data_IF_858555663266
#
_entry.id   IF_858555663266
#
_cell.length_a   1.000
_cell.length_b   1.000
_cell.length_c   1.000
_cell.angle_alpha   90.00
_cell.angle_beta   90.00
_cell.angle_gamma   90.00
#
_symmetry.space_group_name_H-M   'P 1'
#
loop_
_entity.id
_entity.type
_entity.pdbx_description
1 polymer ?
#
# COMPACT_ATOMS: atom_id res chain seq x y z
N UNK A 1 -18.35 48.35 19.64
CA UNK A 1 -18.79 47.53 20.31
C UNK A 1 -19.50 46.50 20.02
N UNK A 2 -18.73 45.05 19.48
CA UNK A 2 -17.18 44.82 20.22
C UNK A 2 -17.87 43.53 21.05
N UNK A 3 -17.34 42.45 21.44
CA UNK A 3 -17.84 41.14 22.14
C UNK A 3 -19.23 40.18 21.94
N UNK A 4 -19.30 39.31 21.51
CA UNK A 4 -18.79 38.30 22.07
C UNK A 4 -18.88 37.24 23.07
N UNK A 5 -19.40 36.12 23.13
CA UNK A 5 -18.84 34.69 22.56
C UNK A 5 -19.61 33.13 23.19
N UNK A 6 -19.57 32.25 22.51
CA UNK A 6 -19.24 30.69 23.13
C UNK A 6 -20.31 30.22 23.75
N UNK A 7 -21.22 29.59 23.50
CA UNK A 7 -21.18 27.92 24.29
C UNK A 7 -21.46 27.02 23.20
N UNK A 8 -20.40 26.10 23.32
CA UNK A 8 -20.55 24.50 23.01
C UNK A 8 -19.59 23.47 23.32
N UNK A 9 -20.25 23.41 24.29
CA UNK A 9 -19.87 21.99 25.25
C UNK A 9 -21.04 21.47 25.45
N UNK A 10 -21.79 20.59 25.60
CA UNK A 10 -22.50 19.23 25.56
C UNK A 10 -22.86 18.34 24.92
N UNK A 11 -22.15 16.99 24.85
CA UNK A 11 -22.84 15.19 24.25
C UNK A 11 -22.10 14.62 24.41
N UNK A 12 -21.74 14.76 25.65
CA UNK A 12 -20.47 13.06 25.88
C UNK A 12 -20.94 12.44 27.55
N UNK A 13 -21.66 11.74 27.79
CA UNK A 13 -21.84 11.05 28.99
C UNK A 13 -23.26 10.12 29.27
N UNK A 14 -23.04 8.98 28.74
CA UNK A 14 -23.60 7.74 29.16
C UNK A 14 -23.30 6.58 28.01
N UNK A 15 -23.03 5.67 29.52
CA UNK A 15 -22.97 4.39 29.08
C UNK A 15 -21.67 3.67 28.05
N UNK A 16 -20.93 2.74 28.98
CA UNK A 16 -21.19 2.31 30.10
C UNK A 16 -19.90 1.37 30.45
N UNK A 17 -19.18 1.32 31.84
CA UNK A 17 -18.56 0.47 32.90
C UNK A 17 -18.77 -0.87 32.81
N UNK A 18 -18.32 -1.47 33.04
CA UNK A 18 -17.66 -2.55 33.63
C UNK A 18 -17.19 -3.50 33.61
N UNK A 19 -15.99 -3.16 34.21
CA UNK A 19 -14.83 -4.35 34.93
C UNK A 19 -13.36 -4.44 34.36
N UNK A 20 -12.38 -3.79 34.57
CA UNK A 20 -10.93 -4.35 35.51
C UNK A 20 -10.44 -5.24 34.62
N UNK A 21 -8.90 -4.79 34.06
CA UNK A 21 -7.39 -5.22 34.84
C UNK A 21 -6.70 -3.95 35.03
N UNK A 22 -6.46 -4.02 36.52
CA UNK A 22 -5.55 -3.05 36.91
C UNK A 22 -3.60 -3.21 36.34
N UNK A 23 -3.56 -1.64 36.03
CA UNK A 23 -2.15 -1.59 35.99
C UNK A 23 -2.06 0.06 36.20
N UNK A 24 -1.06 -0.08 37.38
CA UNK A 24 -0.47 1.43 38.15
C UNK A 24 -0.55 2.51 37.47
N UNK A 25 -1.44 4.05 37.95
CA UNK A 25 -0.94 5.02 37.75
C UNK A 25 0.20 5.66 39.15
N UNK A 26 1.60 6.05 38.63
CA UNK A 26 2.39 6.75 39.67
C UNK A 26 3.87 6.56 39.02
N UNK A 27 4.38 7.23 38.34
CA UNK A 27 5.18 8.97 38.05
C UNK A 27 6.08 9.71 37.01
N UNK A 28 5.11 10.78 36.27
CA UNK A 28 6.31 11.88 36.43
C UNK A 28 5.79 12.77 35.61
N UNK A 29 4.76 13.75 36.35
CA UNK A 29 4.73 15.11 35.98
C UNK A 29 5.84 15.69 35.62
N UNK A 30 5.82 17.18 34.94
CA UNK A 30 4.82 17.89 34.45
C UNK A 30 6.04 18.79 33.50
N UNK A 31 5.23 18.67 32.26
CA UNK A 31 5.52 20.15 31.44
C UNK A 31 4.82 19.94 29.99
N UNK A 32 3.61 20.45 30.07
CA UNK A 32 3.02 20.50 29.07
C UNK A 32 2.98 20.52 27.79
N UNK A 33 2.27 18.75 27.40
CA UNK A 33 1.96 18.08 26.54
C UNK A 33 0.68 17.89 26.58
N UNK A 34 -0.59 18.35 26.11
CA UNK A 34 -1.71 17.61 26.23
C UNK A 34 -1.55 16.75 25.77
N UNK A 35 -2.31 15.69 26.20
CA UNK A 35 -2.09 14.12 25.63
C UNK A 35 -3.40 14.48 24.46
N UNK A 36 -2.85 14.05 23.15
CA UNK A 36 -3.03 14.05 21.90
C UNK A 36 -4.62 13.40 22.30
N UNK A 37 -5.79 13.61 21.65
CA UNK A 37 -7.00 12.80 21.60
C UNK A 37 -6.34 11.57 21.35
N UNK A 38 -7.13 10.32 20.87
CA UNK A 38 -7.25 8.91 20.26
C UNK A 38 -7.09 9.02 18.78
N UNK A 39 -8.29 9.87 18.40
CA UNK A 39 -8.67 9.96 16.96
C UNK A 39 -7.27 11.02 16.48
N UNK A 40 -6.77 11.80 17.25
CA UNK A 40 -5.72 12.76 16.16
C UNK A 40 -4.64 12.00 16.46
N UNK A 41 -3.94 11.32 17.73
CA UNK A 41 -2.72 10.37 17.50
C UNK A 41 -3.23 8.87 16.47
N UNK A 42 -4.41 8.68 16.26
CA UNK A 42 -4.63 8.38 14.92
C UNK A 42 -4.41 8.71 13.82
N UNK A 43 -4.65 9.83 13.12
CA UNK A 43 -4.70 10.49 12.36
C UNK A 43 -3.26 10.54 11.89
N UNK A 44 -2.56 10.78 12.92
CA UNK A 44 -0.63 11.35 13.14
C UNK A 44 -0.06 9.62 12.24
N UNK A 45 -0.71 8.76 13.12
CA UNK A 45 -0.14 7.33 12.79
C UNK A 45 -0.32 7.10 11.29
N UNK A 46 -1.41 7.22 11.15
CA UNK A 46 -1.61 6.73 9.53
C UNK A 46 -1.22 8.11 8.24
N UNK A 47 -1.03 9.00 8.54
CA UNK A 47 -0.47 10.28 7.92
C UNK A 47 -1.93 11.04 7.19
N UNK A 48 -2.93 10.97 8.24
CA UNK A 48 -4.01 11.64 7.82
C UNK A 48 -4.15 13.06 7.37
N UNK A 49 -4.77 13.14 6.78
CA UNK A 49 -4.04 15.07 6.59
C UNK A 49 -2.83 15.74 6.77
N UNK A 50 -2.29 15.22 6.60
CA UNK A 50 -0.59 15.51 6.54
C UNK A 50 -0.84 16.33 5.75
N UNK A 51 -0.20 17.82 6.72
CA UNK A 51 0.46 19.20 6.33
C UNK A 51 -1.07 20.01 7.31
N UNK A 52 -1.74 19.38 8.21
CA UNK A 52 -2.81 20.51 8.93
C UNK A 52 -2.18 19.99 10.51
N UNK A 53 -1.81 21.46 10.89
CA UNK A 53 -1.57 21.78 12.55
C UNK A 53 -3.45 21.40 13.36
N UNK A 54 -3.11 20.15 14.00
CA UNK A 54 -4.84 19.86 14.72
C UNK A 54 -4.73 21.52 16.00
N UNK A 55 -5.36 22.31 15.44
CA UNK A 55 -5.80 23.33 16.42
C UNK A 55 -7.27 23.39 16.26
N UNK A 56 -7.35 24.24 17.41
CA UNK A 56 -9.14 23.79 17.42
C UNK A 56 -9.99 24.70 16.18
N UNK A 57 -9.51 25.71 15.80
CA UNK A 57 -9.99 26.28 14.43
C UNK A 57 -10.07 25.16 13.25
N UNK A 58 -8.62 24.72 12.98
CA UNK A 58 -8.10 23.90 12.17
C UNK A 58 -9.79 22.28 12.13
N UNK A 59 -10.05 21.56 13.46
CA UNK A 59 -10.40 20.49 13.37
C UNK A 59 -12.15 21.34 12.97
N UNK A 60 -12.25 22.53 13.17
CA UNK A 60 -13.67 23.14 12.52
C UNK A 60 -13.70 23.08 11.31
N UNK A 61 -12.69 23.43 10.57
CA UNK A 61 -12.59 23.77 9.14
C UNK A 61 -13.50 22.73 8.29
N UNK A 62 -14.06 22.88 7.02
CA UNK A 62 -14.21 21.95 6.21
C UNK A 62 -13.25 21.18 5.63
N UNK A 63 -13.36 20.11 5.28
CA UNK A 63 -12.56 19.68 4.52
C UNK A 63 -12.90 19.17 2.63
N UNK A 64 -11.41 19.16 1.76
CA UNK A 64 -11.84 18.92 1.01
C UNK A 64 -12.17 17.12 0.67
N UNK A 65 -13.10 17.49 -0.66
CA UNK A 65 -13.50 15.90 -1.17
C UNK A 65 -12.23 14.90 -1.60
N UNK A 66 -10.94 15.30 -2.07
CA UNK A 66 -9.92 15.09 -2.50
C UNK A 66 -9.09 14.43 -1.11
N UNK A 67 -8.84 15.26 0.00
CA UNK A 67 -8.45 14.89 1.68
C UNK A 67 -9.44 14.18 2.15
N UNK A 68 -10.35 13.82 2.25
CA UNK A 68 -11.45 13.10 2.89
C UNK A 68 -11.14 11.38 1.96
N UNK A 69 -11.43 11.44 0.37
CA UNK A 69 -11.06 10.25 -0.02
C UNK A 69 -9.84 9.48 -0.35
N UNK A 70 -8.49 10.43 -0.34
CA UNK A 70 -7.08 10.14 0.10
C UNK A 70 -6.77 9.01 1.79
N UNK A 71 -7.54 10.32 3.08
CA UNK A 71 -7.85 9.47 4.10
C UNK A 71 -8.33 8.34 4.46
N UNK A 72 -9.53 7.93 3.21
CA UNK A 72 -10.41 7.07 3.37
C UNK A 72 -9.48 5.89 2.60
N UNK A 73 -9.02 6.02 2.05
CA UNK A 73 -8.02 4.94 1.16
C UNK A 73 -7.07 4.47 1.75
N UNK A 74 -6.20 5.21 2.36
CA UNK A 74 -5.10 5.23 3.37
C UNK A 74 -6.06 4.13 4.67
N UNK A 75 -7.13 4.39 5.12
CA UNK A 75 -7.75 3.83 5.87
C UNK A 75 -7.99 2.32 5.59
N UNK A 76 -8.60 2.32 4.50
CA UNK A 76 -8.94 0.75 3.89
C UNK A 76 -7.45 0.03 3.48
N UNK A 77 -6.76 0.07 2.80
CA UNK A 77 -5.41 -0.21 2.86
C UNK A 77 -4.87 -0.09 4.01
N UNK A 78 -4.67 0.02 5.47
CA UNK A 78 -4.37 -0.63 6.50
C UNK A 78 -5.19 -1.30 6.86
N UNK A 79 -6.28 -1.55 6.92
CA UNK A 79 -7.03 -2.09 7.28
C UNK A 79 -7.18 -3.53 6.24
N UNK A 80 -6.65 -3.67 5.69
CA UNK A 80 -6.55 -4.41 4.59
C UNK A 80 -7.42 -4.85 3.54
N UNK A 81 -8.68 -3.74 3.78
CA UNK A 81 -9.92 -4.19 2.73
C UNK A 81 -9.34 -3.23 1.11
N UNK A 82 -8.67 -2.71 0.92
CA UNK A 82 -7.80 -2.40 -0.04
C UNK A 82 -6.52 -3.22 -0.35
N UNK A 83 -5.65 -3.07 -1.76
CA UNK A 83 -4.81 -3.72 -1.78
C UNK A 83 -3.68 -2.07 -2.08
N UNK A 84 -4.12 -1.25 -2.18
CA UNK A 84 -3.42 0.30 -1.95
C UNK A 84 -4.39 1.12 -1.91
N UNK A 85 -4.49 2.69 -1.47
CA UNK A 85 -4.68 3.45 -0.87
C UNK A 85 -4.92 4.84 -2.79
N UNK A 86 -4.90 3.22 -3.85
CA UNK A 86 -4.64 4.35 -5.06
C UNK A 86 -6.24 4.69 -5.64
N UNK A 87 -6.45 5.51 -5.82
CA UNK A 87 -7.30 6.38 -6.24
C UNK A 87 -8.34 5.43 -7.48
N UNK A 88 -7.65 4.62 -8.23
CA UNK A 88 -8.15 4.02 -9.42
C UNK A 88 -8.58 2.87 -8.55
N UNK A 89 -8.03 1.74 -7.26
CA UNK A 89 -8.35 0.49 -6.76
C UNK A 89 -10.12 1.52 -6.18
N UNK A 90 -10.13 2.14 -5.59
CA UNK A 90 -11.30 2.60 -4.94
C UNK A 90 -12.59 3.68 -6.08
N UNK A 91 -12.25 3.43 -7.46
CA UNK A 91 -12.64 4.16 -8.20
C UNK A 91 -13.31 2.69 -9.14
N UNK A 92 -12.51 1.49 -8.87
CA UNK A 92 -12.67 0.35 -10.07
C UNK A 92 -14.01 -0.76 -8.70
N UNK A 93 -13.49 -0.67 -7.29
CA UNK A 93 -14.37 -1.09 -6.46
C UNK A 93 -15.66 -0.06 -6.42
N UNK A 94 -15.88 0.84 -6.78
CA UNK A 94 -16.95 1.63 -6.48
C UNK A 94 -17.36 2.45 -5.30
N UNK A 95 -16.11 2.80 -4.66
CA UNK A 95 -16.26 3.56 -3.47
C UNK A 95 -16.39 4.99 -3.51
N UNK A 96 -15.68 5.24 -4.40
CA UNK A 96 -16.15 6.88 -4.63
C UNK A 96 -16.28 7.13 -6.65
N UNK A 97 -16.78 7.87 -7.25
CA UNK A 97 -16.38 7.93 -8.11
C UNK A 97 -15.82 8.36 -9.26
N UNK A 98 -15.52 7.88 -10.66
CA UNK A 98 -14.47 8.83 -11.29
C UNK A 98 -14.11 10.29 -12.04
N UNK A 99 -15.21 10.79 -11.21
CA UNK A 99 -15.23 12.38 -11.93
C UNK A 99 -14.35 13.43 -10.64
N UNK A 100 -13.89 14.40 -11.08
CA UNK A 100 -13.16 15.40 -10.53
C UNK A 100 -13.64 15.60 -9.05
N UNK A 101 -12.87 15.29 -8.20
CA UNK A 101 -13.60 15.73 -6.30
C UNK A 101 -13.91 17.03 -6.58
N UNK A 102 -15.45 17.65 -5.60
CA UNK A 102 -15.40 19.08 -4.62
C UNK A 102 -14.71 19.57 -4.48
N UNK A 103 -14.62 20.65 -4.34
CA UNK A 103 -14.02 21.39 -3.13
C UNK A 103 -14.05 21.10 -1.87
N UNK A 104 -14.92 20.92 -1.71
CA UNK A 104 -15.89 20.64 -0.49
C UNK A 104 -16.14 18.91 -0.21
N UNK A 105 -16.11 18.49 0.73
CA UNK A 105 -17.31 17.00 0.71
C UNK A 105 -18.70 17.45 1.67
N UNK A 106 -20.18 17.60 1.42
CA UNK A 106 -20.99 17.23 2.17
C UNK A 106 -21.03 15.85 2.73
N UNK A 107 -21.98 16.39 3.76
CA UNK A 107 -22.07 15.07 5.18
C UNK A 107 -22.73 13.82 4.35
N UNK A 108 -23.46 14.06 3.71
CA UNK A 108 -24.06 13.20 2.81
C UNK A 108 -23.66 12.33 1.53
N UNK A 109 -22.75 12.92 1.13
CA UNK A 109 -21.49 12.45 0.02
C UNK A 109 -20.52 11.98 0.98
N UNK A 110 -19.80 12.37 2.09
CA UNK A 110 -18.89 11.37 2.51
C UNK A 110 -19.72 9.96 3.09
N UNK A 111 -20.99 9.88 3.70
CA UNK A 111 -21.76 9.11 4.24
C UNK A 111 -22.02 7.63 3.33
N UNK A 112 -22.55 8.39 2.56
CA UNK A 112 -22.69 7.77 1.38
C UNK A 112 -21.16 7.03 0.38
N UNK A 113 -19.92 7.31 0.75
CA UNK A 113 -18.65 7.18 0.38
C UNK A 113 -18.47 5.91 1.53
N UNK A 114 -18.92 5.86 3.06
CA UNK A 114 -18.34 4.93 3.67
C UNK A 114 -19.60 3.88 3.33
N UNK A 115 -20.85 4.24 3.67
CA UNK A 115 -21.64 2.77 2.84
C UNK A 115 -20.88 1.86 1.91
N UNK A 116 -20.48 3.05 0.46
CA UNK A 116 -20.02 2.15 -0.64
C UNK A 116 -18.73 1.74 -0.11
N UNK A 117 -18.20 2.13 0.45
CA UNK A 117 -16.87 1.51 1.43
C UNK A 117 -17.24 -0.26 2.20
N UNK A 118 -18.03 0.13 3.17
CA UNK A 118 -18.79 -1.26 3.92
C UNK A 118 -18.98 -1.93 2.73
N UNK A 119 -20.07 -1.63 2.08
CA UNK A 119 -20.73 -2.78 0.90
C UNK A 119 -19.56 -3.59 -0.11
N UNK A 120 -18.28 -2.86 -0.16
CA UNK A 120 -17.15 -3.36 -0.56
C UNK A 120 -16.71 -4.00 0.49
N UNK A 121 -16.12 -3.89 1.64
CA UNK A 121 -15.57 -4.72 2.32
C UNK A 121 -16.51 -5.96 2.71
N UNK A 122 -17.44 -6.07 2.54
CA UNK A 122 -18.46 -7.29 2.76
C UNK A 122 -17.89 -8.07 1.72
N UNK A 123 -18.22 -7.60 0.19
CA UNK A 123 -17.38 -8.24 -1.16
C UNK A 123 -16.04 -8.96 -0.69
N UNK A 124 -15.16 -7.91 -0.55
CA UNK A 124 -13.85 -8.63 -0.12
C UNK A 124 -13.48 -9.64 1.44
N UNK A 125 -14.95 -9.56 1.87
CA UNK A 125 -14.53 -10.40 3.07
C UNK A 125 -13.95 -10.09 4.13
N UNK A 126 -13.66 -8.44 4.37
CA UNK A 126 -12.62 -7.52 5.28
C UNK A 126 -14.12 -7.43 6.62
N UNK A 127 -15.40 -7.11 6.02
CA UNK A 127 -16.59 -7.44 6.85
C UNK A 127 -17.25 -8.23 6.86
N UNK A 128 -17.99 -8.91 7.93
CA UNK A 128 -19.22 -9.81 7.82
C UNK A 128 -20.19 -8.98 7.41
N UNK A 129 -21.09 -9.60 6.59
CA UNK A 129 -22.13 -9.67 5.95
C UNK A 129 -23.66 -9.61 6.86
N UNK A 130 -24.47 -8.81 7.27
CA UNK A 130 -25.64 -8.66 7.87
C UNK A 130 -26.83 -9.66 6.83
N UNK A 131 -27.09 -10.82 7.92
CA UNK A 131 -27.96 -11.97 7.48
C UNK A 131 -29.36 -10.90 7.59
N UNK A 132 -29.61 -10.30 9.15
CA UNK A 132 -30.56 -9.26 8.87
C UNK A 132 -30.64 -7.87 8.72
N UNK A 133 -31.37 -7.19 8.05
CA UNK A 133 -31.00 -5.64 7.89
C UNK A 133 -32.84 -4.82 7.87
N UNK A 134 -32.85 -3.60 8.22
CA UNK A 134 -33.66 -3.10 7.98
C UNK A 134 -33.48 -1.71 6.72
N UNK A 135 -34.68 -2.66 5.99
CA UNK A 135 -35.13 -1.75 4.85
C UNK A 135 -35.12 -0.14 5.19
N UNK A 136 -35.30 0.24 6.19
CA UNK A 136 -36.80 1.53 6.34
C UNK A 136 -35.54 2.70 6.68
N UNK A 137 -34.32 2.27 6.95
CA UNK A 137 -33.00 3.03 7.73
C UNK A 137 -33.00 4.68 7.08
N UNK A 138 -32.95 5.10 8.05
CA UNK A 138 -33.11 6.77 7.20
C UNK A 138 -33.09 7.76 8.88
N UNK A 139 -32.69 9.07 8.50
CA UNK A 139 -32.86 9.89 9.17
C UNK A 139 -33.79 10.91 9.03
N UNK A 140 -34.47 11.63 9.47
CA UNK A 140 -35.75 12.57 10.01
C UNK A 140 -35.70 13.65 8.67
N UNK A 141 -34.71 13.91 8.24
CA UNK A 141 -34.08 14.67 7.09
C UNK A 141 -33.70 14.54 5.85
N UNK A 142 -33.02 13.30 6.25
CA UNK A 142 -32.07 11.81 4.95
C UNK A 142 -32.91 11.07 4.81
N UNK A 143 -33.21 10.50 3.47
CA UNK A 143 -33.40 9.19 3.26
C UNK A 143 -32.69 9.02 1.67
N UNK A 144 -31.35 8.13 1.89
CA UNK A 144 -30.77 7.65 0.89
C UNK A 144 -31.35 6.80 0.21
N UNK A 145 -30.48 6.28 -0.97
CA UNK A 145 -31.04 6.07 -2.16
C UNK A 145 -31.17 4.00 -1.57
N UNK A 146 -32.04 4.05 -2.28
CA UNK A 146 -32.30 2.21 -1.57
C UNK A 146 -31.39 1.55 -1.43
N UNK A 147 -30.50 1.26 -2.46
CA UNK A 147 -29.29 0.42 -2.75
C UNK A 147 -28.48 0.62 -0.96
N UNK A 148 -28.65 1.45 -0.67
CA UNK A 148 -27.36 1.76 0.60
C UNK A 148 -28.44 1.54 1.89
N UNK A 149 -29.78 0.95 2.00
CA UNK A 149 -30.34 1.15 3.36
C UNK A 149 -29.54 -0.25 4.00
N UNK A 150 -29.49 -0.95 3.14
CA UNK A 150 -28.72 -2.31 4.32
C UNK A 150 -27.39 -1.96 4.93
N UNK A 151 -26.20 -0.97 4.33
CA UNK A 151 -25.13 -0.21 4.79
C UNK A 151 -25.33 0.57 5.61
N UNK A 152 -26.45 1.57 5.30
CA UNK A 152 -26.62 2.66 6.07
C UNK A 152 -27.25 1.54 7.66
N UNK A 153 -28.47 0.92 7.48
CA UNK A 153 -28.71 -0.03 8.46
C UNK A 153 -27.55 -0.95 9.52
N UNK A 154 -26.41 -1.05 8.77
CA UNK A 154 -25.63 -1.90 9.56
C UNK A 154 -24.29 -0.71 10.20
N UNK A 155 -24.30 0.18 9.49
CA UNK A 155 -23.26 1.47 9.79
C UNK A 155 -24.02 2.14 11.18
N UNK A 156 -25.50 2.41 11.45
CA UNK A 156 -26.03 3.03 12.55
C UNK A 156 -26.27 1.96 13.72
N UNK A 157 -25.75 0.28 13.41
CA UNK A 157 -26.30 -0.64 14.18
C UNK A 157 -24.37 -0.92 15.10
N UNK A 158 -23.49 -0.41 14.29
CA UNK A 158 -21.75 -0.48 14.44
C UNK A 158 -21.83 0.64 15.09
N UNK A 159 -22.26 1.92 14.89
CA UNK A 159 -21.89 3.41 15.48
C UNK A 159 -20.94 3.78 14.41
N UNK A 160 -20.75 3.12 13.44
CA UNK A 160 -20.07 4.06 12.36
C UNK A 160 -20.37 5.49 12.27
N UNK A 161 -21.75 5.65 11.74
CA UNK A 161 -22.44 6.80 11.29
C UNK A 161 -23.59 7.16 12.69
N UNK A 162 -23.27 8.33 12.59
CA UNK A 162 -24.44 8.46 14.08
C UNK A 162 -24.69 10.03 13.68
N UNK A 163 -26.29 9.94 13.98
CA UNK A 163 -27.69 11.31 13.23
C UNK A 163 -27.17 12.07 15.04
N UNK A 164 -27.38 13.59 14.93
CA UNK A 164 -27.61 14.48 16.21
C UNK A 164 -28.70 14.11 16.89
N UNK A 165 -28.51 14.16 17.89
CA UNK A 165 -29.40 13.52 19.09
C UNK A 165 -31.02 13.92 18.71
N UNK A 166 -31.47 14.76 18.02
CA UNK A 166 -32.40 15.26 17.82
C UNK A 166 -33.16 14.45 16.17
N UNK A 167 -32.31 13.74 15.99
CA UNK A 167 -32.57 12.86 14.64
C UNK A 167 -32.45 13.33 13.29
N UNK A 168 -31.43 13.98 13.51
CA UNK A 168 -31.22 15.08 12.18
C UNK A 168 -30.39 14.35 11.98
N UNK A 169 -29.62 14.71 10.55
CA UNK A 169 -28.30 14.24 9.58
C UNK A 169 -27.95 15.47 9.40
N UNK A 170 -28.47 16.50 8.89
CA UNK A 170 -28.10 17.83 8.34
C UNK A 170 -27.11 17.27 6.44
N UNK A 171 -27.82 16.47 5.86
CA UNK A 171 -26.91 16.18 4.78
C UNK A 171 -26.31 17.16 3.91
N UNK A 172 -26.83 18.13 3.88
CA UNK A 172 -26.18 19.59 2.85
C UNK A 172 -25.08 20.11 4.04
N UNK A 173 -25.09 20.16 4.75
CA UNK A 173 -23.76 20.47 5.94
C UNK A 173 -22.74 19.75 4.96
N UNK A 174 -21.24 20.96 5.08
CA UNK A 174 -20.38 20.96 4.72
C UNK A 174 -18.89 19.70 5.90
N UNK A 175 -18.88 18.88 5.68
CA UNK A 175 -18.08 17.53 6.58
C UNK A 175 -16.89 18.72 7.10
N UNK A 176 -16.84 18.88 8.20
CA UNK A 176 -15.78 19.48 8.96
C UNK A 176 -14.06 18.16 9.19
N UNK A 177 -13.50 18.90 9.36
CA UNK A 177 -12.43 17.89 9.77
C UNK A 177 -12.47 17.59 10.80
N UNK A 178 -12.55 17.52 11.96
CA UNK A 178 -13.07 16.46 13.22
C UNK A 178 -14.20 15.45 12.85
N UNK A 179 -15.33 15.78 12.13
CA UNK A 179 -16.25 14.56 11.89
C UNK A 179 -15.48 13.82 10.74
N UNK A 180 -14.78 13.78 9.78
CA UNK A 180 -14.17 13.19 9.09
C UNK A 180 -13.44 11.96 9.80
N UNK A 181 -12.46 12.65 11.23
CA UNK A 181 -11.74 11.97 11.80
C UNK A 181 -12.36 11.11 12.41
N UNK A 182 -13.48 11.25 13.17
CA UNK A 182 -14.49 10.25 13.99
C UNK A 182 -14.90 9.23 12.69
N UNK A 183 -15.36 9.74 11.77
CA UNK A 183 -16.28 8.62 10.54
C UNK A 183 -14.91 7.60 10.35
N UNK A 184 -13.76 8.23 9.86
CA UNK A 184 -12.86 7.46 9.62
C UNK A 184 -11.94 6.11 10.42
N UNK A 185 -12.05 6.84 11.69
CA UNK A 185 -11.55 5.86 12.96
C UNK A 185 -12.48 4.91 13.32
N UNK A 186 -14.05 5.18 13.61
CA UNK A 186 -14.73 4.50 13.52
C UNK A 186 -14.92 3.43 12.82
N UNK A 187 -14.95 3.30 11.38
CA UNK A 187 -14.56 2.92 10.31
C UNK A 187 -13.62 1.84 10.36
N UNK A 188 -12.62 2.49 10.42
CA UNK A 188 -11.17 1.23 10.99
C UNK A 188 -11.22 0.72 12.03
N UNK A 189 -11.77 1.08 13.15
CA UNK A 189 -11.78 -0.39 14.56
C UNK A 189 -13.20 -1.12 14.25
N UNK A 190 -14.05 -0.31 13.63
CA UNK A 190 -14.83 -1.50 13.22
C UNK A 190 -14.59 -2.66 12.10
N UNK A 191 -13.80 -2.66 11.07
CA UNK A 191 -12.82 -3.41 10.34
C UNK A 191 -11.52 -4.13 10.91
N UNK A 192 -11.55 -3.25 11.80
CA UNK A 192 -10.20 -4.22 12.69
C UNK A 192 -10.79 -4.92 14.02
N UNK A 193 -12.08 -4.44 14.30
CA UNK A 193 -12.67 -5.37 15.24
C UNK A 193 -13.58 -6.61 14.67
N UNK A 194 -14.03 -6.56 13.34
CA UNK A 194 -14.73 -7.71 12.91
C UNK A 194 -14.29 -8.60 11.62
N UNK A 195 -12.66 -8.40 11.56
CA UNK A 195 -12.21 -9.75 11.02
C UNK A 195 -10.37 -8.93 11.00
N UNK A 196 -9.88 -10.42 11.38
CA UNK A 196 -9.21 -10.59 10.13
C UNK A 196 -8.21 -10.37 9.84
N UNK A 197 -7.26 -9.01 10.34
CA UNK A 197 -6.62 -7.79 9.47
C UNK A 197 -5.38 -8.97 9.20
N UNK A 198 -5.94 -9.36 8.00
CA UNK A 198 -4.50 -9.63 6.99
C UNK A 198 -3.72 -8.40 7.37
N UNK A 199 -2.89 -7.84 7.82
CA UNK A 199 -1.98 -6.67 7.91
C UNK A 199 -0.96 -7.30 7.09
N UNK A 200 -1.01 -6.76 6.01
CA UNK A 200 0.07 -7.68 4.90
C UNK A 200 1.41 -6.49 5.01
N UNK A 201 1.45 -5.67 6.19
CA UNK A 201 2.85 -5.53 6.49
C UNK A 201 3.43 -6.35 6.94
N UNK A 202 3.88 -6.68 6.12
CA UNK A 202 5.13 -8.12 5.74
C UNK A 202 6.42 -7.86 7.07
N UNK A 203 6.59 -6.16 7.21
CA UNK A 203 7.94 -5.56 7.51
C UNK A 203 7.52 -4.16 8.38
N UNK A 204 7.62 -3.73 9.26
CA UNK A 204 7.29 -2.46 10.27
C UNK A 204 7.86 -1.49 9.19
N UNK A 205 9.48 -1.12 8.52
CA UNK A 205 9.60 -0.36 8.01
C UNK A 205 9.00 -0.46 6.33
N UNK A 206 8.90 -1.04 6.11
CA UNK A 206 7.92 -1.13 4.41
C UNK A 206 6.60 -0.80 4.82
N UNK A 207 5.89 0.66 4.08
CA UNK A 207 4.42 0.77 4.45
C UNK A 207 3.69 0.35 3.30
N UNK A 208 2.37 0.53 3.09
CA UNK A 208 1.84 -0.20 2.32
C UNK A 208 2.18 0.46 0.34
N UNK A 209 2.44 1.87 0.53
CA UNK A 209 2.69 2.78 -0.56
C UNK A 209 4.39 2.57 -0.99
N UNK A 210 5.07 1.64 -0.51
CA UNK A 210 6.73 1.40 -0.54
C UNK A 210 6.71 0.60 -1.97
N UNK A 211 7.45 1.26 -2.55
CA UNK A 211 7.62 0.45 -4.35
C UNK A 211 7.97 -1.16 -3.88
N UNK A 212 8.53 -1.49 -3.07
CA UNK A 212 8.61 -2.92 -2.52
C UNK A 212 7.35 -3.47 -2.14
N UNK A 213 6.51 -3.18 -1.21
CA UNK A 213 5.02 -3.80 -0.78
C UNK A 213 4.99 -4.77 -1.92
N UNK A 214 4.31 -4.89 -3.45
CA UNK A 214 3.70 -5.51 -4.01
C UNK A 214 4.99 -6.54 -4.42
N UNK A 215 6.24 -6.57 -4.63
CA UNK A 215 7.04 -7.37 -4.83
C UNK A 215 6.73 -8.49 -3.53
N UNK A 216 7.56 -8.17 -2.16
CA UNK A 216 7.14 -8.51 -1.26
C UNK A 216 6.22 -9.82 -1.00
N UNK A 217 4.70 -8.61 -0.98
CA UNK A 217 3.43 -10.09 -1.40
C UNK A 217 4.00 -10.83 -2.14
N UNK A 218 4.40 -10.86 -3.44
CA UNK A 218 4.29 -12.00 -4.61
C UNK A 218 5.51 -13.23 -3.96
N UNK A 219 6.56 -12.51 -3.56
CA UNK A 219 7.69 -13.23 -2.81
C UNK A 219 6.84 -13.97 -1.89
N UNK A 220 6.43 -13.80 -0.98
CA UNK A 220 5.64 -14.48 0.43
C UNK A 220 4.68 -15.65 -0.13
N UNK A 221 3.69 -14.97 -1.73
CA UNK A 221 3.14 -16.07 -1.92
C UNK A 221 3.23 -17.15 -2.68
N UNK A 222 4.79 -16.38 -3.53
CA UNK A 222 5.78 -17.69 -3.69
C UNK A 222 6.69 -18.51 -2.50
N UNK A 223 6.35 -18.48 -1.59
CA UNK A 223 7.39 -18.88 -0.47
C UNK A 223 8.28 -18.54 -0.11
N UNK A 224 9.11 -17.38 -0.51
CA UNK A 224 10.20 -16.80 -0.31
C UNK A 224 10.83 -16.74 1.53
N UNK A 225 9.35 -16.67 2.42
CA UNK A 225 9.52 -16.46 3.48
C UNK A 225 9.42 -17.70 4.44
N UNK A 226 9.19 -18.87 4.01
CA UNK A 226 8.79 -19.76 4.54
C UNK A 226 9.58 -20.04 5.15
N UNK A 227 11.39 -20.19 5.21
CA UNK A 227 12.27 -20.86 5.62
C UNK A 227 13.39 -19.70 6.11
N UNK A 228 13.00 -18.47 6.36
CA UNK A 228 14.13 -17.44 6.45
C UNK A 228 13.00 -16.73 7.36
N UNK A 229 13.83 -15.97 8.31
CA UNK A 229 13.17 -14.52 9.24
C UNK A 229 14.01 -13.41 8.71
N UNK A 230 13.97 -12.69 8.38
CA UNK A 230 14.25 -11.56 8.19
C UNK A 230 14.28 -10.41 9.11
N UNK A 231 13.34 -10.81 10.13
CA UNK A 231 13.05 -9.42 11.42
C UNK A 231 11.50 -8.73 11.09
N UNK A 232 11.37 -8.38 12.15
CA UNK A 232 10.27 -7.27 12.35
C UNK A 232 10.88 -6.33 11.06
N UNK A 233 11.41 -5.33 11.01
CA UNK A 233 12.34 -4.35 10.25
C UNK A 233 12.74 -4.99 8.99
N UNK A 234 12.72 -4.77 7.88
CA UNK A 234 13.19 -5.59 6.56
C UNK A 234 14.77 -4.63 6.34
N UNK A 235 14.66 -3.29 6.64
CA UNK A 235 16.36 -2.72 6.36
C UNK A 235 16.50 -3.06 4.99
N UNK A 236 16.14 -2.93 3.93
CA UNK A 236 16.36 -2.99 2.71
C UNK A 236 17.24 -2.49 2.07
N UNK A 237 17.80 -1.40 1.98
CA UNK A 237 19.05 -1.07 1.85
C UNK A 237 20.35 -1.46 2.22
N UNK A 238 20.32 -2.23 3.42
CA UNK A 238 21.18 -2.97 4.10
C UNK A 238 21.25 -4.49 3.71
N UNK A 239 22.68 -4.78 3.72
CA UNK A 239 22.99 -6.44 2.80
C UNK A 239 22.42 -6.96 3.71
N UNK A 240 22.11 -8.23 2.33
CA UNK A 240 21.56 -9.67 2.60
C UNK A 240 22.97 -10.73 3.13
N UNK A 241 22.24 -11.56 3.74
CA UNK A 241 23.46 -12.76 3.91
C UNK A 241 23.44 -13.71 2.88
N UNK A 242 24.31 -14.22 2.22
CA UNK A 242 24.38 -15.66 1.32
C UNK A 242 22.91 -16.92 1.98
N UNK A 243 23.36 -17.15 3.63
CA UNK A 243 22.04 -17.81 4.07
C UNK A 243 20.90 -17.19 3.76
N UNK A 244 20.23 -16.06 3.77
CA UNK A 244 19.13 -15.35 4.09
C UNK A 244 18.61 -15.68 2.20
N UNK A 245 19.43 -14.86 1.67
CA UNK A 245 19.30 -15.35 0.19
C UNK A 245 19.05 -16.74 -0.58
N UNK A 246 20.17 -17.90 -0.28
CA UNK A 246 19.61 -18.93 -0.15
C UNK A 246 18.34 -19.50 -0.07
N UNK A 247 17.84 -19.17 1.28
CA UNK A 247 16.84 -19.29 2.22
C UNK A 247 15.50 -19.00 1.43
N UNK A 248 15.45 -17.87 1.02
CA UNK A 248 14.51 -17.20 0.24
C UNK A 248 14.06 -18.28 -1.11
N UNK A 249 15.78 -18.33 -1.89
CA UNK A 249 14.99 -19.07 -3.30
C UNK A 249 14.88 -20.95 -3.13
N UNK A 250 15.38 -20.89 -1.74
CA UNK A 250 15.15 -22.65 -0.99
C UNK A 250 13.43 -22.70 -1.12
N UNK A 251 12.68 -21.64 -0.17
CA UNK A 251 11.43 -21.37 -0.12
C UNK A 251 10.76 -21.80 -1.45
N UNK A 252 10.74 -20.78 -2.25
CA UNK A 252 10.40 -20.95 -3.93
C UNK A 252 10.35 -22.17 -4.16
N UNK A 253 11.62 -22.81 -4.32
CA UNK A 253 12.08 -23.83 -5.01
C UNK A 253 11.21 -25.18 -4.24
N UNK A 254 11.02 -25.10 -3.05
CA UNK A 254 9.94 -26.08 -2.25
C UNK A 254 8.51 -26.15 -2.64
N UNK A 255 8.21 -24.69 -2.59
CA UNK A 255 6.70 -24.61 -2.91
C UNK A 255 6.69 -25.28 -4.71
N UNK A 256 7.83 -25.52 -5.30
CA UNK A 256 7.62 -25.44 -7.16
C UNK A 256 7.90 -27.41 -7.22
N UNK A 257 8.23 -27.82 -5.61
CA UNK A 257 8.84 -29.68 -5.59
C UNK A 257 10.22 -29.38 -6.53
N UNK A 258 10.91 -28.36 -6.65
CA UNK A 258 12.12 -28.79 -7.36
C UNK A 258 13.57 -29.13 -6.27
N UNK A 259 13.16 -30.42 -6.38
CA UNK A 259 14.28 -31.07 -5.11
C UNK A 259 16.15 -30.47 -5.42
N UNK A 260 16.08 -31.23 -6.77
CA UNK A 260 17.59 -30.75 -7.17
C UNK A 260 17.87 -29.55 -7.13
N UNK A 261 17.16 -28.44 -7.29
CA UNK A 261 17.67 -27.06 -7.54
C UNK A 261 17.71 -26.55 -5.72
N UNK A 262 17.17 -27.26 -5.00
CA UNK A 262 17.59 -26.67 -3.77
C UNK A 262 18.59 -27.70 -3.06
N UNK A 263 19.08 -28.63 -3.85
CA UNK A 263 20.64 -29.22 -3.80
C UNK A 263 21.54 -27.83 -4.39
N UNK A 264 21.57 -27.61 -5.38
CA UNK A 264 22.34 -26.47 -6.05
C UNK A 264 22.43 -25.54 -4.88
N UNK A 265 21.60 -24.52 -4.53
CA UNK A 265 21.24 -23.64 -3.57
C UNK A 265 22.19 -23.87 -2.27
N UNK A 266 22.20 -25.09 -1.92
CA UNK A 266 22.67 -25.54 -0.70
C UNK A 266 24.66 -25.54 -1.02
N UNK A 267 24.52 -25.72 -1.67
CA UNK A 267 26.03 -26.00 -2.51
C UNK A 267 26.29 -24.71 -2.57
N UNK A 268 26.33 -23.73 -3.39
CA UNK A 268 26.32 -21.90 -3.82
C UNK A 268 26.51 -21.85 -2.27
N UNK A 269 25.32 -21.84 -1.05
CA UNK A 269 25.77 -21.09 0.02
C UNK A 269 27.38 -21.57 1.01
N UNK A 270 27.48 -22.86 0.57
CA UNK A 270 28.58 -23.39 1.54
C UNK A 270 29.61 -22.64 0.75
N UNK A 271 29.85 -22.63 -0.61
CA UNK A 271 31.22 -22.49 -1.11
C UNK A 271 31.16 -20.83 -0.42
N UNK A 272 30.21 -20.30 -0.48
CA UNK A 272 30.10 -19.00 -0.69
C UNK A 272 30.68 -18.13 1.07
N UNK A 273 29.72 -19.17 1.73
CA UNK A 273 30.10 -18.95 3.53
C UNK A 273 28.50 -18.12 3.94
N UNK A 274 28.01 -18.57 4.39
CA UNK A 274 26.13 -19.20 5.30
C UNK A 274 26.32 -17.63 5.71
N UNK A 275 26.89 -17.20 6.86
CA UNK A 275 26.91 -15.71 7.27
C UNK A 275 27.50 -14.55 6.70
N UNK A 276 28.11 -14.56 5.36
CA UNK A 276 28.84 -13.75 4.91
C UNK A 276 27.98 -12.75 3.80
N UNK A 277 28.24 -11.84 3.50
CA UNK A 277 27.17 -10.65 3.05
C UNK A 277 27.45 -11.48 1.36
N UNK A 278 25.87 -11.40 0.99
CA UNK A 278 25.58 -11.96 -0.65
C UNK A 278 26.18 -11.14 -1.57
N UNK A 279 27.70 -11.72 -2.47
CA UNK A 279 28.01 -11.09 -3.38
C UNK A 279 26.95 -10.62 -5.28
N UNK A 280 27.01 -10.06 -5.79
CA UNK A 280 26.39 -9.83 -6.91
C UNK A 280 26.49 -11.04 -7.86
N UNK A 281 27.69 -11.69 -7.68
CA UNK A 281 28.05 -12.97 -8.19
C UNK A 281 27.10 -14.10 -7.65
N UNK A 282 27.29 -14.06 -6.22
CA UNK A 282 26.11 -15.31 -5.65
C UNK A 282 24.73 -14.97 -5.99
N UNK A 283 24.04 -13.88 -6.22
CA UNK A 283 22.77 -13.70 -6.70
C UNK A 283 22.76 -14.05 -8.29
N UNK A 284 23.47 -13.86 -8.74
CA UNK A 284 23.53 -14.08 -10.47
C UNK A 284 23.10 -15.79 -10.61
N UNK A 285 24.09 -16.56 -9.81
CA UNK A 285 24.17 -17.97 -9.44
C UNK A 285 23.23 -18.74 -8.93
N UNK A 286 22.20 -17.90 -7.74
CA UNK A 286 21.28 -17.99 -7.13
C UNK A 286 19.92 -18.01 -8.31
N UNK A 287 20.22 -16.92 -9.04
CA UNK A 287 19.13 -16.60 -9.76
C UNK A 287 19.14 -17.45 -11.06
N UNK A 288 20.12 -17.71 -11.67
CA UNK A 288 20.10 -18.93 -12.77
C UNK A 288 19.41 -19.98 -12.53
N UNK A 289 19.48 -20.66 -10.97
CA UNK A 289 18.80 -22.04 -10.47
C UNK A 289 17.97 -21.67 -10.33
N UNK A 290 17.24 -20.46 -9.94
CA UNK A 290 15.47 -20.09 -9.83
C UNK A 290 15.29 -19.85 -11.62
N UNK A 291 15.60 -19.45 -12.28
CA UNK A 291 15.33 -19.73 -13.74
C UNK A 291 15.03 -20.45 -14.55
N UNK A 292 15.99 -21.23 -14.00
CA UNK A 292 15.97 -22.60 -15.10
C UNK A 292 15.06 -23.64 -14.38
N UNK A 293 14.65 -23.26 -13.34
CA UNK A 293 13.78 -24.27 -12.51
C UNK A 293 11.87 -23.82 -12.97
N UNK A 294 12.02 -22.43 -13.71
CA UNK A 294 10.81 -21.51 -13.83
C UNK A 294 10.30 -22.28 -15.35
N UNK A 295 9.75 -22.24 -16.02
CA UNK A 295 9.33 -22.34 -17.54
C UNK A 295 9.42 -20.52 -17.88
N UNK A 296 10.79 -20.48 -18.86
CA UNK A 296 10.21 -19.01 -19.45
C UNK A 296 10.16 -19.40 -20.99
N UNK A 297 10.42 -18.24 -22.17
CA UNK A 297 10.33 -17.65 -22.84
C UNK A 297 11.95 -17.22 -23.42
N UNK A 298 12.97 -18.26 -23.67
CA UNK A 298 13.92 -18.15 -24.08
C UNK A 298 14.54 -16.43 -25.43
N UNK A 299 15.00 -16.10 -25.34
CA UNK A 299 15.74 -14.77 -26.49
C UNK A 299 16.23 -14.78 -26.43
N UNK A 300 17.24 -14.64 -28.18
CA UNK A 300 18.26 -14.50 -28.40
C UNK A 300 19.07 -13.23 -27.72
N UNK A 301 18.61 -13.08 -26.99
CA UNK A 301 19.34 -11.58 -26.21
C UNK A 301 20.79 -11.66 -25.58
N UNK A 302 21.73 -11.76 -25.96
CA UNK A 302 23.15 -11.41 -25.39
C UNK A 302 23.17 -10.25 -24.35
N UNK A 303 23.88 -10.27 -22.85
CA UNK A 303 24.30 -8.74 -22.58
C UNK A 303 25.67 -9.34 -22.40
N UNK A 304 26.69 -8.56 -22.64
CA UNK A 304 28.28 -8.52 -22.66
C UNK A 304 28.39 -7.49 -21.42
N UNK A 305 28.76 -7.84 -20.63
CA UNK A 305 29.81 -7.14 -19.37
C UNK A 305 31.16 -6.36 -19.69
N UNK A 306 31.50 -5.35 -19.43
CA UNK A 306 32.95 -5.31 -19.38
C UNK A 306 33.86 -6.16 -18.61
N UNK A 307 33.33 -6.29 -17.24
CA UNK A 307 34.36 -6.76 -15.91
C UNK A 307 34.02 -8.38 -15.86
N UNK A 308 33.46 -9.64 -17.16
CA UNK A 308 33.06 -9.95 -16.56
C UNK A 308 34.05 -11.54 -17.75
N UNK A 309 34.81 -12.25 -17.48
CA UNK A 309 35.43 -13.21 -18.29
C UNK A 309 34.48 -14.26 -18.83
N UNK A 310 34.84 -14.20 -20.05
CA UNK A 310 33.53 -15.37 -21.03
C UNK A 310 34.48 -17.09 -20.37
N UNK A 311 33.36 -17.79 -20.57
CA UNK A 311 33.55 -19.10 -19.72
C UNK A 311 33.67 -19.55 -18.20
N UNK A 312 33.33 -18.52 -17.56
CA UNK A 312 33.08 -18.54 -16.00
C UNK A 312 31.50 -18.79 -15.64
N UNK A 313 31.94 -19.50 -14.70
CA UNK A 313 30.40 -20.14 -13.51
C UNK A 313 29.41 -18.99 -13.66
N UNK A 314 30.20 -17.52 -13.84
CA UNK A 314 29.28 -16.09 -13.73
C UNK A 314 28.77 -16.22 -14.79
N UNK A 315 29.88 -15.89 -15.96
CA UNK A 315 29.76 -15.57 -17.24
C UNK A 315 28.15 -16.20 -17.96
N UNK A 316 28.38 -17.66 -17.73
CA UNK A 316 26.84 -18.82 -18.28
C UNK A 316 25.81 -18.54 -17.46
N UNK A 317 26.10 -17.81 -16.16
CA UNK A 317 24.63 -17.59 -15.65
C UNK A 317 23.95 -15.92 -15.95
N UNK A 318 24.86 -14.92 -15.93
CA UNK A 318 24.24 -14.12 -16.56
C UNK A 318 24.03 -14.58 -18.00
N UNK A 319 24.23 -14.84 -19.07
CA UNK A 319 23.82 -15.55 -20.19
C UNK A 319 22.28 -16.06 -20.41
N UNK A 320 22.65 -17.19 -19.15
CA UNK A 320 21.17 -17.66 -18.84
C UNK A 320 20.00 -16.89 -18.41
N UNK A 321 20.44 -15.79 -17.66
CA UNK A 321 19.20 -14.51 -17.48
C UNK A 321 19.28 -13.76 -18.55
N UNK A 322 19.53 -13.47 -19.46
CA UNK A 322 19.84 -12.37 -20.54
C UNK A 322 18.60 -13.29 -21.27
N UNK A 323 19.35 -14.58 -21.58
CA UNK A 323 18.15 -15.23 -22.46
C UNK A 323 16.46 -15.16 -21.63
N UNK A 324 16.29 -15.51 -20.34
CA UNK A 324 15.11 -15.08 -20.06
C UNK A 324 15.18 -13.57 -19.74
N UNK A 325 15.22 -12.20 -19.83
CA UNK A 325 15.22 -11.22 -20.47
C UNK A 325 15.72 -10.42 -18.77
N UNK A 326 15.91 -10.88 -17.85
CA UNK A 326 16.89 -10.32 -16.41
C UNK A 326 18.05 -10.26 -16.54
N UNK A 327 18.38 -8.56 -16.84
CA UNK A 327 19.78 -7.87 -16.78
C UNK A 327 19.93 -7.65 -15.40
N UNK A 328 21.12 -7.94 -14.81
CA UNK A 328 22.03 -7.72 -13.48
C UNK A 328 22.88 -6.86 -13.85
N UNK A 329 23.62 -6.08 -12.47
CA UNK A 329 24.50 -5.00 -12.67
C UNK A 329 23.79 -3.64 -13.02
N UNK A 330 24.91 -2.64 -13.82
CA UNK A 330 24.73 -1.14 -13.83
C UNK A 330 24.32 -1.05 -15.37
N UNK A 331 23.97 -0.03 -16.06
CA UNK A 331 23.10 0.28 -17.19
C UNK A 331 24.34 0.56 -17.88
N UNK A 332 25.59 0.93 -17.35
CA UNK A 332 27.01 0.36 -18.69
C UNK A 332 27.50 -0.88 -18.46
N UNK A 333 26.70 -2.07 -18.91
CA UNK A 333 27.18 -2.84 -18.76
C UNK A 333 28.70 -3.48 -17.95
N UNK A 334 28.54 -2.82 -16.78
CA UNK A 334 29.27 -2.91 -15.69
C UNK A 334 28.38 -4.28 -15.21
N UNK A 335 28.90 -5.49 -13.97
CA UNK A 335 28.42 -6.05 -13.67
C UNK A 335 28.95 -6.06 -12.22
N UNK A 336 30.42 -5.77 -11.96
CA UNK A 336 30.61 -5.52 -10.53
C UNK A 336 30.09 -6.62 -9.31
N UNK A 337 30.48 -7.83 -9.89
CA UNK A 337 30.42 -8.98 -9.52
C UNK A 337 30.32 -9.00 -7.75
N UNK A 338 31.40 -8.80 -7.40
CA UNK A 338 32.20 -8.48 -6.00
C UNK A 338 31.81 -7.98 -5.01
N UNK A 339 30.55 -6.90 -5.37
CA UNK A 339 29.97 -5.77 -4.65
C UNK A 339 28.81 -6.44 -3.79
N UNK A 340 28.62 -6.34 -2.83
CA UNK A 340 27.76 -6.66 -1.73
C UNK A 340 26.24 -5.94 -1.63
N UNK A 341 25.14 -7.29 -1.90
CA UNK A 341 23.86 -6.93 -2.63
C UNK A 341 22.89 -6.10 -1.24
N UNK A 342 22.19 -5.32 -1.62
CA UNK A 342 21.21 -4.80 -0.88
C UNK A 342 19.93 -5.96 -0.90
N UNK A 343 18.88 -6.41 0.26
CA UNK A 343 17.90 -6.87 0.66
C UNK A 343 16.90 -6.21 -0.76
N UNK A 344 16.66 -4.93 -0.97
CA UNK A 344 16.00 -4.52 -2.26
C UNK A 344 16.61 -4.84 -3.26
N UNK A 345 17.66 -4.96 -3.73
CA UNK A 345 17.89 -5.77 -5.33
C UNK A 345 17.88 -7.26 -5.24
N UNK A 346 18.17 -7.88 -4.33
CA UNK A 346 18.23 -9.25 -4.34
C UNK A 346 16.42 -9.56 -4.62
N UNK A 347 15.60 -9.17 -3.19
CA UNK A 347 14.35 -9.17 -3.63
C UNK A 347 13.67 -8.49 -4.27
N UNK A 348 14.23 -7.80 -5.29
CA UNK A 348 13.85 -6.97 -6.75
C UNK A 348 13.87 -8.29 -7.62
N UNK A 349 15.11 -8.75 -7.62
CA UNK A 349 15.77 -9.31 -8.85
C UNK A 349 15.03 -10.77 -8.40
N UNK A 350 14.62 -11.31 -7.27
CA UNK A 350 13.63 -12.72 -7.60
C UNK A 350 12.59 -12.59 -7.71
N UNK A 351 11.91 -11.48 -7.30
CA UNK A 351 10.62 -11.43 -7.85
C UNK A 351 10.44 -11.16 -8.91
N UNK A 352 11.27 -10.75 -9.65
CA UNK A 352 11.19 -10.29 -11.35
C UNK A 352 11.12 -11.71 -11.97
N UNK A 353 12.03 -12.37 -11.50
CA UNK A 353 12.16 -13.73 -11.98
C UNK A 353 10.80 -14.84 -11.76
N UNK A 354 9.79 -14.28 -10.55
CA UNK A 354 8.90 -15.12 -10.09
C UNK A 354 7.42 -14.82 -11.06
N UNK A 355 7.41 -13.25 -11.21
CA UNK A 355 6.61 -12.70 -11.54
C UNK A 355 6.70 -13.15 -13.35
N UNK A 356 7.29 -14.01 -13.67
CA UNK A 356 6.91 -14.52 -14.80
C UNK A 356 6.26 -15.75 -14.47
N UNK A 357 6.02 -16.15 -13.83
CA UNK A 357 4.96 -17.33 -13.07
C UNK A 357 3.85 -17.00 -13.14
N UNK A 358 3.18 -15.93 -12.42
CA UNK A 358 2.00 -15.47 -12.66
C UNK A 358 1.66 -14.98 -14.49
N UNK A 359 2.04 -14.55 -15.26
CA UNK A 359 2.56 -14.81 -16.43
C UNK A 359 1.54 -15.72 -17.21
N UNK A 360 2.39 -17.29 -17.39
CA UNK A 360 2.20 -18.32 -17.49
C UNK A 360 0.87 -18.71 -17.19
N UNK A 361 0.15 -18.93 -15.92
CA UNK A 361 -0.95 -19.19 -15.28
C UNK A 361 -2.28 -17.83 -15.99
N UNK A 362 -1.67 -17.01 -16.51
CA UNK A 362 -2.88 -16.33 -17.41
C UNK A 362 -2.89 -16.58 -18.48
N UNK A 363 -2.05 -16.98 -19.47
CA UNK A 363 -1.94 -18.22 -20.63
C UNK A 363 -2.97 -19.02 -20.64
N UNK A 364 -2.74 -19.54 -19.63
CA UNK A 364 -3.98 -20.93 -19.37
C UNK A 364 -5.67 -21.23 -20.09
N UNK A 365 -5.69 -19.66 -19.71
CA UNK A 365 -7.52 -19.88 -19.69
C UNK A 365 -7.59 -19.62 -21.33
N UNK A 366 -8.63 -20.19 -21.71
CA UNK A 366 -9.43 -19.71 -23.12
C UNK A 366 -9.81 -18.32 -23.27
N UNK A 367 -9.60 -17.57 -24.85
CA UNK A 367 -9.97 -16.53 -24.60
C UNK A 367 -11.42 -16.24 -24.66
N UNK A 368 -11.91 -15.77 -24.11
CA UNK A 368 -13.53 -15.00 -23.99
C UNK A 368 -13.67 -14.11 -25.10
N UNK A 369 -14.66 -14.93 -25.83
CA UNK A 369 -15.10 -14.20 -26.87
C UNK A 369 -15.44 -12.61 -27.08
N UNK A 370 -13.72 -11.95 -27.92
CA UNK A 370 -14.28 -10.24 -27.96
C UNK A 370 -15.70 -9.97 -28.66
N UNK A 371 -16.08 -8.90 -27.68
CA UNK A 371 -17.06 -8.19 -28.29
C UNK A 371 -16.91 -6.60 -28.80
N UNK A 372 -17.39 -6.38 -29.82
CA UNK A 372 -16.83 -5.30 -30.78
C UNK A 372 -16.28 -4.34 -30.35
N UNK A 373 -15.00 -4.02 -31.39
CA UNK A 373 -14.21 -2.66 -31.31
C UNK A 373 -15.09 -1.15 -31.02
N UNK A 374 -14.87 -0.81 -29.89
CA UNK A 374 -14.83 0.78 -30.05
C UNK A 374 -13.45 1.75 -29.92
N UNK A 375 -13.32 2.61 -31.15
CA UNK A 375 -12.29 2.87 -31.64
C UNK A 375 -11.35 3.26 -30.73
N UNK A 376 -10.33 2.85 -31.07
CA UNK A 376 -8.41 2.99 -30.60
C UNK A 376 -8.39 4.64 -30.52
N UNK A 377 -7.89 4.82 -29.28
CA UNK A 377 -7.22 6.21 -29.58
C UNK A 377 -6.10 5.89 -29.18
N UNK A 378 -4.94 6.23 -30.34
CA UNK A 378 -3.49 5.76 -30.06
C UNK A 378 -2.82 6.73 -29.07
N UNK A 379 -2.41 5.58 -27.61
CA UNK A 379 -1.24 6.58 -26.92
C UNK A 379 -0.14 6.88 -27.50
N UNK A 380 0.12 7.99 -28.65
CA UNK A 380 1.33 8.43 -28.53
C UNK A 380 2.48 8.23 -27.50
N UNK A 381 3.69 7.84 -27.62
CA UNK A 381 4.76 8.24 -26.94
C UNK A 381 5.43 9.59 -26.99
N UNK A 382 6.10 9.62 -25.39
CA UNK A 382 5.90 11.02 -25.51
C UNK A 382 6.98 11.94 -26.51
N UNK A 383 6.74 13.19 -27.62
CA UNK A 383 7.04 13.45 -28.34
C UNK A 383 8.56 14.45 -28.18
N UNK A 384 9.53 14.80 -28.82
CA UNK A 384 10.91 15.75 -28.51
C UNK A 384 10.39 16.64 -28.22
N UNK A 385 9.02 17.37 -28.85
CA UNK A 385 8.48 18.56 -28.05
C UNK A 385 8.07 18.75 -26.11
N UNK A 386 7.47 17.48 -26.37
CA UNK A 386 7.08 17.16 -24.65
C UNK A 386 8.41 17.13 -23.94
N UNK A 387 9.73 16.90 -24.11
CA UNK A 387 10.69 16.50 -23.49
C UNK A 387 11.43 17.98 -23.54
N UNK A 388 11.21 18.69 -24.69
CA UNK A 388 12.14 20.45 -24.48
C UNK A 388 11.65 20.99 -23.71
N UNK A 389 10.00 20.84 -23.50
CA UNK A 389 9.00 21.65 -22.83
C UNK A 389 9.29 21.22 -20.99
N UNK A 390 9.65 20.06 -20.75
CA UNK A 390 10.19 19.67 -19.62
C UNK A 390 11.49 20.05 -19.08
N UNK A 391 12.44 20.03 -20.17
CA UNK A 391 13.14 20.71 -19.74
C UNK A 391 13.47 21.90 -19.56
N UNK A 392 12.56 23.12 -20.31
CA UNK A 392 12.42 23.91 -20.34
C UNK A 392 11.76 24.42 -19.08
N UNK A 393 11.00 23.92 -18.37
CA UNK A 393 10.13 23.69 -16.75
C UNK A 393 11.52 23.30 -15.85
N UNK A 394 12.51 22.42 -15.95
CA UNK A 394 13.40 22.22 -15.08
C UNK A 394 14.35 23.36 -15.29
N UNK A 395 14.73 24.16 -16.33
CA UNK A 395 15.38 25.12 -16.43
C UNK A 395 14.80 26.56 -15.60
N UNK A 396 13.47 26.74 -15.87
CA UNK A 396 12.73 28.00 -15.49
C UNK A 396 12.82 27.81 -14.04
N UNK A 397 12.41 26.40 -13.13
CA UNK A 397 12.50 25.99 -11.83
C UNK A 397 13.82 25.98 -11.02
N UNK A 398 14.86 25.87 -11.99
CA UNK A 398 16.72 25.97 -11.26
C UNK A 398 17.02 27.32 -11.40
N UNK A 399 16.31 28.29 -11.98
CA UNK A 399 16.56 29.66 -12.19
C UNK A 399 15.67 30.60 -10.99
N UNK A 400 14.48 29.86 -10.83
CA UNK A 400 13.73 30.34 -9.82
C UNK A 400 14.65 29.96 -8.44
N UNK A 401 15.00 28.93 -8.36
CA UNK A 401 15.70 28.63 -6.86
C UNK A 401 16.85 29.70 -6.87
N UNK A 402 17.67 29.67 -7.83
CA UNK A 402 18.60 30.45 -8.11
C UNK A 402 18.37 31.72 -7.62
N UNK A 403 17.75 32.90 -8.16
CA UNK A 403 17.12 34.12 -7.62
C UNK A 403 16.71 34.33 -5.98
N UNK A 404 16.13 32.99 -6.27
CA UNK A 404 15.79 33.29 -3.80
C UNK A 404 17.02 32.98 -3.32
N UNK A 405 17.86 32.20 -3.95
CA UNK A 405 19.41 31.80 -3.17
C UNK A 405 20.32 33.27 -3.64
N UNK A 406 20.12 34.27 -4.22
CA UNK A 406 20.82 35.18 -4.82
C UNK A 406 20.38 36.88 -4.25
N UNK A 407 19.37 36.60 -3.53
CA UNK A 407 18.63 37.83 -2.46
C UNK A 407 19.03 37.72 -1.73
N UNK A 408 20.37 38.07 -1.29
CA UNK A 408 20.24 38.40 0.39
C UNK A 408 19.54 39.71 0.44
#
# INVERSE_FOLDING_TARGET
MLLGKKTFIAGFLAAAIVTTIAIDPLVIQASTKSALSPEIAFSRQLGLFDQQEFSSRNLNQNISETAFQNSLGRVLAETGALSSYDRNEMTAGGIIDSGQPDRTISRQAACETIMRSIMFSWINSSLPRPEEFRSDARFKDWQPDPKYAQALDYALKTGVIQGSSDGTFRPGDQLKLKEALWLLKRLHDLIVANGNVQRFSLFADVPQDHYMTRPLLNLRRAGAFDLTNLGRRLNGTGNISARDLGLIVQGILARLKKSEHIILISQLMKQHGLFRSASRSLLARMAEVLASAIPHCESDQQILYSDVRAGTDVADALKSLAQAGIRLGYNNNLFAGNENISRFEALGVINRIISEIESINTKALPPVPEKPATAVIATTSATNTDMEAFISRLRSKRERVRRILSRE
#
